data_IF_678438975204
#
_entry.id   IF_678438975204
#
_cell.length_a   1.000
_cell.length_b   1.000
_cell.length_c   1.000
_cell.angle_alpha   90.00
_cell.angle_beta   90.00
_cell.angle_gamma   90.00
#
_symmetry.space_group_name_H-M   'P 1'
#
loop_
_entity.id
_entity.type
_entity.pdbx_description
1 polymer ?
#
# COMPACT_ATOMS: atom_id res chain seq x y z
N UNK A 1 33.56 -49.08 -2.11
CA UNK A 1 33.44 -47.43 -2.54
C UNK A 1 32.09 -46.99 -2.91
N UNK A 2 30.66 -47.98 -2.68
CA UNK A 2 29.86 -47.07 -2.23
C UNK A 2 29.21 -46.70 -1.00
N UNK A 3 29.93 -46.62 -0.19
CA UNK A 3 29.75 -46.38 1.48
C UNK A 3 30.52 -44.98 1.29
N UNK A 4 31.10 -44.58 0.76
CA UNK A 4 32.08 -43.01 0.67
C UNK A 4 31.26 -42.07 -0.30
N UNK A 5 30.53 -42.83 -1.50
CA UNK A 5 29.53 -41.98 -2.45
C UNK A 5 28.15 -40.84 -0.94
N UNK A 6 27.77 -42.23 -0.01
CA UNK A 6 26.48 -42.04 0.44
C UNK A 6 27.01 -40.99 1.33
N UNK A 7 27.53 -41.11 2.28
CA UNK A 7 27.93 -39.54 3.29
C UNK A 7 28.54 -38.33 2.51
N UNK A 8 29.60 -38.69 1.00
CA UNK A 8 29.14 -36.86 0.45
C UNK A 8 27.81 -36.70 0.07
N UNK A 9 27.23 -37.42 -0.03
CA UNK A 9 25.68 -36.90 -0.43
C UNK A 9 24.76 -36.07 0.91
N UNK A 10 24.77 -37.02 1.97
CA UNK A 10 24.17 -36.38 3.30
C UNK A 10 24.95 -34.96 3.21
N UNK A 11 26.47 -35.10 3.38
CA UNK A 11 26.76 -33.63 3.79
C UNK A 11 26.27 -32.54 2.58
N UNK A 12 26.33 -32.92 1.11
CA UNK A 12 25.54 -31.69 0.22
C UNK A 12 24.01 -31.31 0.79
N UNK A 13 23.27 -32.23 1.48
CA UNK A 13 22.10 -31.82 2.14
C UNK A 13 21.74 -31.11 3.42
N UNK A 14 23.02 -31.26 3.90
CA UNK A 14 22.94 -30.63 5.31
C UNK A 14 24.19 -29.80 5.48
N UNK A 15 24.73 -29.28 4.02
CA UNK A 15 24.71 -27.21 3.62
C UNK A 15 23.69 -26.82 3.90
N UNK A 16 23.17 -25.90 4.49
CA UNK A 16 21.96 -25.47 4.69
C UNK A 16 22.42 -24.91 3.16
N UNK A 17 21.56 -24.63 1.60
CA UNK A 17 21.88 -24.44 0.54
C UNK A 17 21.73 -22.46 0.44
N UNK A 18 22.79 -22.69 0.26
CA UNK A 18 22.57 -21.30 -0.41
C UNK A 18 21.37 -20.67 -1.00
N UNK A 19 20.13 -20.87 -0.30
CA UNK A 19 18.88 -20.17 -0.68
C UNK A 19 19.26 -19.21 -1.52
N UNK A 20 19.75 -19.18 -2.76
CA UNK A 20 19.67 -17.07 -3.47
C UNK A 20 18.42 -16.68 -3.09
N UNK A 21 18.42 -15.46 -2.24
CA UNK A 21 17.41 -14.80 -2.08
C UNK A 21 17.32 -13.84 -3.44
N UNK A 22 15.63 -14.42 -3.85
CA UNK A 22 15.04 -13.76 -5.08
C UNK A 22 15.56 -11.55 -4.62
N UNK A 23 15.52 -11.34 -5.40
CA UNK A 23 16.08 -9.75 -5.84
C UNK A 23 14.70 -9.16 -6.12
N UNK A 24 14.11 -8.21 -5.77
CA UNK A 24 13.30 -7.42 -5.21
C UNK A 24 13.25 -5.81 -5.35
N UNK A 25 12.53 -5.76 -6.06
CA UNK A 25 12.37 -4.12 -6.31
C UNK A 25 11.29 -3.53 -5.44
N UNK A 26 11.60 -2.68 -4.57
CA UNK A 26 10.77 -2.10 -4.05
C UNK A 26 9.78 -1.02 -4.17
N UNK A 27 8.44 -0.39 -4.51
CA UNK A 27 8.11 0.81 -4.89
C UNK A 27 7.17 1.21 -3.72
N UNK A 28 7.73 2.08 -2.53
CA UNK A 28 6.92 2.20 -1.26
C UNK A 28 6.40 3.50 -1.63
N UNK A 29 5.43 3.59 -0.53
CA UNK A 29 4.67 5.26 0.14
C UNK A 29 4.90 5.53 0.84
N UNK A 30 5.29 6.84 0.95
CA UNK A 30 6.30 7.65 1.51
C UNK A 30 5.10 7.79 3.26
N UNK A 31 5.65 8.25 4.42
CA UNK A 31 4.63 8.30 5.38
C UNK A 31 4.07 7.43 6.18
N UNK A 32 3.63 6.76 6.69
CA UNK A 32 3.03 5.55 7.21
C UNK A 32 2.94 4.67 6.79
N UNK A 33 2.55 4.16 5.40
CA UNK A 33 2.82 3.42 4.77
C UNK A 33 3.96 2.88 4.74
N UNK A 34 5.15 3.54 4.31
CA UNK A 34 6.48 2.97 4.60
C UNK A 34 6.78 2.71 5.79
N UNK A 35 6.39 3.39 6.98
CA UNK A 35 6.50 2.81 8.73
C UNK A 35 6.37 1.32 8.74
N UNK A 36 5.28 0.81 8.19
CA UNK A 36 4.87 -0.56 8.08
C UNK A 36 5.11 -1.34 7.50
N UNK A 37 5.98 -1.09 6.06
CA UNK A 37 6.63 -1.48 5.12
C UNK A 37 8.13 -1.85 4.91
N UNK A 38 8.09 -0.57 5.82
CA UNK A 38 10.14 -1.26 6.48
C UNK A 38 10.54 -2.12 7.19
N UNK A 39 9.72 -2.36 8.19
CA UNK A 39 10.22 -3.87 9.12
C UNK A 39 10.70 -5.39 8.09
N UNK A 40 9.17 -4.81 6.95
CA UNK A 40 9.07 -6.16 5.98
C UNK A 40 10.49 -6.13 4.99
N UNK A 41 10.74 -5.26 4.39
CA UNK A 41 11.77 -4.73 3.40
C UNK A 41 13.24 -5.18 4.49
N UNK A 42 13.30 -4.60 5.94
CA UNK A 42 14.42 -4.98 6.49
C UNK A 42 14.82 -6.64 6.28
N UNK A 43 13.96 -7.51 6.97
CA UNK A 43 13.78 -8.48 7.40
C UNK A 43 13.64 -9.28 6.14
N UNK A 44 13.40 -9.40 4.75
CA UNK A 44 13.55 -9.89 3.60
C UNK A 44 15.42 -9.81 3.33
N UNK A 45 15.61 -8.41 3.31
CA UNK A 45 17.31 -8.23 3.19
C UNK A 45 18.03 -9.56 3.96
N UNK A 46 17.52 -8.98 5.53
CA UNK A 46 18.13 -10.06 6.50
C UNK A 46 17.88 -11.97 5.92
N UNK A 47 17.11 -11.90 5.35
CA UNK A 47 16.84 -13.53 5.09
C UNK A 47 17.80 -13.74 3.66
N UNK A 48 18.05 -12.75 2.93
CA UNK A 48 19.39 -13.03 1.75
C UNK A 48 19.01 -12.39 0.61
N UNK A 49 17.87 -11.93 0.40
CA UNK A 49 16.96 -11.07 -0.93
C UNK A 49 18.02 -9.99 -1.01
N UNK A 50 17.86 -9.80 -2.59
CA UNK A 50 18.58 -8.54 -2.74
C UNK A 50 17.29 -7.59 -2.94
N UNK A 51 17.56 -6.91 -2.08
CA UNK A 51 16.05 -5.82 -2.19
C UNK A 51 16.78 -4.28 -2.68
N UNK A 52 16.05 -3.70 -3.49
CA UNK A 52 16.00 -2.40 -4.23
C UNK A 52 14.78 -1.71 -3.92
N UNK A 53 15.21 -0.50 -2.91
CA UNK A 53 13.65 0.48 -2.86
C UNK A 53 14.23 1.84 -3.67
N UNK A 54 13.18 2.45 -4.64
CA UNK A 54 13.28 3.24 -5.44
C UNK A 54 12.52 4.15 -4.62
N UNK A 55 12.90 5.61 -4.47
CA UNK A 55 12.07 6.67 -3.66
C UNK A 55 12.34 7.52 -4.40
N UNK A 56 11.59 8.64 -3.89
CA UNK A 56 11.57 10.19 -4.79
C UNK A 56 12.91 10.70 -4.00
N UNK A 57 13.62 11.95 -4.07
CA UNK A 57 14.78 12.51 -3.83
C UNK A 57 13.88 13.55 -2.81
N UNK A 58 12.61 13.74 -2.59
CA UNK A 58 12.08 14.68 -1.96
C UNK A 58 11.15 13.48 -1.37
N UNK A 59 11.20 13.44 0.48
CA UNK A 59 9.75 12.65 1.15
C UNK A 59 10.03 12.85 2.78
N UNK A 60 9.07 12.58 3.27
CA UNK A 60 8.91 12.97 4.72
C UNK A 60 9.79 11.47 5.43
N UNK A 61 9.84 10.49 5.22
CA UNK A 61 10.36 9.70 6.11
C UNK A 61 11.19 8.18 4.91
N UNK A 62 11.01 8.09 3.78
CA UNK A 62 11.92 7.49 2.96
C UNK A 62 13.32 7.95 2.97
N UNK A 63 14.03 7.06 4.10
CA UNK A 63 15.52 7.47 3.83
C UNK A 63 16.51 6.18 3.79
N UNK A 64 17.79 6.44 3.11
CA UNK A 64 18.48 5.37 3.17
C UNK A 64 18.76 4.82 4.61
N UNK A 65 18.65 3.49 4.45
CA UNK A 65 19.29 2.49 5.75
C UNK A 65 20.33 1.47 4.82
N UNK A 66 21.09 1.15 5.73
CA UNK A 66 22.18 0.30 5.08
C UNK A 66 21.89 -1.43 4.75
N UNK A 67 20.24 -1.86 5.66
CA UNK A 67 20.31 -2.61 5.09
C UNK A 67 19.63 -3.52 3.90
N UNK A 68 19.26 -2.19 2.96
CA UNK A 68 19.08 -2.70 1.41
C UNK A 68 19.65 -1.53 0.77
N UNK A 69 19.31 -1.34 -0.41
CA UNK A 69 20.30 -0.63 -1.50
C UNK A 69 18.59 0.19 -1.89
N UNK A 70 19.29 1.54 -1.66
CA UNK A 70 18.28 2.76 -2.02
C UNK A 70 18.76 3.01 -3.39
N UNK A 71 17.80 3.19 -4.45
CA UNK A 71 17.81 4.36 -6.06
C UNK A 71 17.05 5.40 -5.71
N UNK A 72 17.64 6.78 -6.02
CA UNK A 72 16.63 7.93 -6.06
C UNK A 72 16.17 8.54 -6.99
N UNK A 73 15.33 9.52 -7.29
CA UNK A 73 14.74 10.10 -8.69
C UNK A 73 14.67 11.77 -7.82
N UNK A 74 15.03 12.21 -9.20
CA UNK A 74 14.30 14.02 -8.69
C UNK A 74 13.10 14.02 -8.66
N UNK A 75 12.61 14.90 -8.30
CA UNK A 75 10.96 15.23 -8.37
C UNK A 75 10.84 16.80 -8.31
N UNK A 76 9.73 17.10 -8.77
CA UNK A 76 9.36 18.51 -9.32
C UNK A 76 8.39 19.29 -7.84
N UNK A 77 8.35 18.60 -6.72
CA UNK A 77 7.72 19.45 -5.57
C UNK A 77 8.46 19.46 -4.77
N UNK A 78 8.43 20.49 -3.69
CA UNK A 78 9.21 20.39 -2.50
C UNK A 78 8.22 19.50 -1.34
N UNK A 79 9.33 19.62 -0.41
CA UNK A 79 8.11 18.96 1.23
C UNK A 79 7.46 19.88 1.59
N UNK A 80 7.42 21.50 1.26
CA UNK A 80 5.91 21.92 1.78
C UNK A 80 5.34 21.81 1.19
N UNK A 81 5.11 21.70 -0.38
CA UNK A 81 4.20 21.33 -1.35
C UNK A 81 3.48 20.11 -0.78
N UNK A 82 4.48 18.95 0.07
CA UNK A 82 3.09 18.07 0.07
C UNK A 82 2.93 18.02 1.71
N UNK A 83 3.41 19.38 2.59
CA UNK A 83 2.59 19.85 3.80
C UNK A 83 1.84 20.42 4.05
N UNK A 84 1.54 21.26 2.41
CA UNK A 84 0.55 21.75 2.50
C UNK A 84 -0.75 21.45 1.57
N UNK A 85 -0.69 20.31 1.30
CA UNK A 85 -1.79 19.17 0.45
C UNK A 85 -2.35 18.29 2.03
N UNK A 86 -0.89 18.17 2.67
CA UNK A 86 -1.44 17.36 3.89
C UNK A 86 -2.50 18.21 4.48
N UNK A 87 -1.90 19.32 4.80
CA UNK A 87 -2.49 20.15 5.98
C UNK A 87 -4.23 20.65 5.17
N UNK A 88 -3.88 21.12 3.73
CA UNK A 88 -5.29 21.05 3.71
C UNK A 88 -6.30 20.05 3.28
N UNK A 89 -5.86 18.65 3.25
CA UNK A 89 -6.41 17.87 3.56
C UNK A 89 -7.08 17.18 4.96
N UNK A 90 -6.37 17.71 5.85
CA UNK A 90 -6.43 17.27 7.10
C UNK A 90 -8.04 18.30 7.43
N UNK A 91 -7.36 19.89 7.08
CA UNK A 91 -8.56 21.02 7.32
C UNK A 91 -10.07 20.42 6.36
N UNK A 92 -10.13 20.01 5.59
CA UNK A 92 -10.80 19.79 4.89
C UNK A 92 -11.59 18.19 5.52
N UNK A 93 -11.03 17.74 5.77
CA UNK A 93 -11.79 16.60 6.94
C UNK A 93 -12.20 16.82 7.83
N UNK A 94 -11.66 17.80 8.73
CA UNK A 94 -12.21 18.79 10.01
C UNK A 94 -13.18 19.70 10.04
N UNK A 95 -14.00 19.97 8.62
CA UNK A 95 -14.60 20.73 8.21
C UNK A 95 -15.84 20.16 8.77
N UNK A 96 -16.97 20.58 9.48
CA UNK A 96 -17.85 19.94 9.62
C UNK A 96 -19.09 20.54 8.63
N UNK A 97 -18.83 20.19 7.35
CA UNK A 97 -20.01 21.19 6.60
C UNK A 97 -21.76 20.14 6.16
N UNK A 98 -22.93 20.63 5.84
CA UNK A 98 -23.59 19.47 5.62
C UNK A 98 -23.48 18.80 4.50
N UNK A 99 -24.10 17.46 4.10
CA UNK A 99 -23.85 16.61 3.39
C UNK A 99 -25.26 17.76 1.86
N UNK A 100 -24.85 17.38 0.70
CA UNK A 100 -23.83 16.65 0.42
C UNK A 100 -22.53 17.76 -0.04
N UNK A 101 -22.56 18.97 0.47
CA UNK A 101 -21.53 19.43 0.34
C UNK A 101 -19.97 19.22 1.08
N UNK A 102 -20.14 18.19 2.18
CA UNK A 102 -18.87 17.75 2.79
C UNK A 102 -18.55 16.74 1.95
N UNK A 103 -19.22 15.64 1.63
CA UNK A 103 -18.65 14.36 0.49
C UNK A 103 -17.70 14.99 -0.68
N UNK A 104 -18.57 16.17 -1.01
CA UNK A 104 -18.02 17.01 -2.26
C UNK A 104 -16.65 17.33 -2.34
N UNK A 105 -16.64 17.89 -1.28
CA UNK A 105 -15.05 18.75 -0.62
C UNK A 105 -14.54 17.90 -0.34
N UNK A 106 -14.15 16.76 0.42
CA UNK A 106 -13.30 15.62 0.93
C UNK A 106 -13.12 14.77 -0.54
N UNK A 107 -14.35 14.37 -1.71
CA UNK A 107 -13.18 13.82 -2.61
C UNK A 107 -12.50 14.99 -3.26
N UNK A 108 -12.84 16.24 -3.73
CA UNK A 108 -12.28 16.95 -4.53
C UNK A 108 -10.74 16.75 -3.80
N UNK A 109 -10.83 17.22 -2.86
CA UNK A 109 -9.58 17.75 -1.82
C UNK A 109 -8.91 16.14 -2.05
N UNK A 110 -9.10 15.13 -2.25
CA UNK A 110 -8.62 13.60 -2.19
C UNK A 110 -7.78 13.10 -3.64
N UNK A 111 -8.82 13.66 -4.42
CA UNK A 111 -8.57 13.60 -5.59
C UNK A 111 -7.24 14.85 -6.24
N UNK A 112 -7.10 15.94 -5.75
CA UNK A 112 -6.08 17.16 -5.90
C UNK A 112 -4.96 16.34 -5.02
N UNK A 113 -4.78 15.80 -3.14
CA UNK A 113 -3.39 15.41 -2.90
C UNK A 113 -2.91 14.06 -3.61
N UNK A 114 -4.26 13.07 -4.49
CA UNK A 114 -3.64 12.29 -5.30
C UNK A 114 -3.35 12.43 -6.28
N UNK A 115 -3.72 13.54 -7.09
CA UNK A 115 -2.90 13.64 -8.08
C UNK A 115 -1.56 14.73 -8.06
N UNK A 116 -1.53 15.25 -6.98
CA UNK A 116 0.29 15.51 -6.44
C UNK A 116 0.67 14.79 -5.92
N UNK A 117 0.48 13.37 -5.41
CA UNK A 117 1.17 12.15 -5.11
C UNK A 117 1.68 11.54 -6.48
N UNK A 118 0.58 11.73 -7.03
CA UNK A 118 0.78 10.52 -8.45
C UNK A 118 2.11 11.04 -9.49
N UNK A 119 2.37 12.39 -9.22
CA UNK A 119 3.37 12.92 -9.83
C UNK A 119 4.67 12.62 -9.23
N UNK A 120 4.59 12.00 -8.55
CA UNK A 120 6.15 11.11 -7.84
C UNK A 120 6.38 10.34 -9.41
N UNK A 121 4.71 9.17 -9.63
CA UNK A 121 5.09 8.45 -11.02
C UNK A 121 5.93 9.12 -12.44
N UNK A 122 4.98 10.15 -12.40
CA UNK A 122 5.63 10.47 -13.61
C UNK A 122 7.05 11.07 -13.77
N UNK A 123 7.34 11.53 -12.72
CA UNK A 123 8.89 11.84 -12.26
C UNK A 123 10.04 10.69 -12.39
N UNK A 124 9.21 9.51 -11.87
CA UNK A 124 9.78 8.25 -12.05
C UNK A 124 10.37 7.70 -13.27
N UNK A 125 8.89 7.62 -14.00
CA UNK A 125 9.12 7.38 -15.74
C UNK A 125 9.90 8.18 -16.65
N UNK A 126 10.13 9.63 -15.91
CA UNK A 126 10.84 10.68 -16.49
C UNK A 126 12.51 10.59 -16.71
N UNK A 127 12.69 9.81 -15.20
CA UNK A 127 14.41 9.02 -15.24
C UNK A 127 14.85 8.08 -15.76
N UNK A 128 15.31 8.30 -17.03
CA UNK A 128 15.77 7.49 -18.25
C UNK A 128 16.77 5.99 -17.56
N UNK A 129 17.79 6.62 -16.79
CA UNK A 129 18.69 6.15 -16.30
C UNK A 129 18.16 5.19 -14.89
N UNK A 130 17.52 5.39 -14.62
CA UNK A 130 16.55 3.93 -13.05
C UNK A 130 15.86 3.61 -14.14
N UNK A 131 15.42 4.08 -15.03
CA UNK A 131 14.16 2.81 -15.86
C UNK A 131 15.27 2.11 -17.01
N UNK A 132 16.14 2.32 -17.27
CA UNK A 132 17.25 1.31 -17.44
C UNK A 132 18.06 0.90 -16.62
N UNK A 133 18.17 0.91 -15.62
CA UNK A 133 18.76 0.40 -14.55
C UNK A 133 17.79 -0.70 -14.16
N UNK A 134 16.68 -0.99 -14.16
CA UNK A 134 15.27 -1.81 -13.53
C UNK A 134 15.38 -2.49 -14.60
N UNK A 135 15.43 -1.97 -15.59
CA UNK A 135 15.44 -3.37 -17.07
C UNK A 135 16.67 -4.11 -16.97
N UNK A 136 18.13 -3.81 -16.32
CA UNK A 136 19.20 -4.06 -16.55
C UNK A 136 19.26 -5.44 -15.57
N UNK A 137 18.24 -5.05 -14.55
CA UNK A 137 18.55 -5.78 -13.30
C UNK A 137 18.06 -6.95 -12.79
N UNK A 138 17.51 -7.64 -13.68
CA UNK A 138 16.67 -8.84 -13.94
C UNK A 138 15.85 -8.60 -12.22
N UNK A 139 14.60 -8.25 -11.92
CA UNK A 139 14.04 -8.35 -11.08
C UNK A 139 13.30 -9.75 -10.72
N UNK A 140 13.22 -9.90 -9.62
CA UNK A 140 12.48 -11.35 -9.79
C UNK A 140 10.87 -10.80 -9.38
N UNK A 141 10.71 -9.91 -8.49
CA UNK A 141 9.06 -9.01 -8.73
C UNK A 141 9.60 -7.53 -7.73
N UNK A 142 8.25 -7.32 -7.83
CA UNK A 142 8.16 -5.88 -7.57
C UNK A 142 7.00 -5.69 -6.25
N UNK A 143 7.60 -5.70 -4.85
CA UNK A 143 6.81 -5.34 -3.82
C UNK A 143 6.17 -4.13 -3.66
N UNK A 144 5.07 -3.31 -3.50
CA UNK A 144 4.65 -2.11 -3.90
C UNK A 144 3.16 -1.97 -2.87
N UNK A 145 3.58 -0.51 -2.63
CA UNK A 145 1.89 -0.35 -1.07
C UNK A 145 1.53 0.55 -3.04
N UNK A 146 0.13 0.02 -3.28
CA UNK A 146 -0.65 0.68 -4.46
C UNK A 146 -1.33 1.65 -4.74
N UNK A 147 -1.46 2.52 -3.09
CA UNK A 147 -2.45 3.49 -3.06
C UNK A 147 -2.65 4.65 -4.11
N UNK A 148 -1.60 4.85 -4.92
CA UNK A 148 -1.18 5.66 -5.90
C UNK A 148 -0.96 5.16 -7.24
N UNK A 149 -1.57 3.75 -7.24
CA UNK A 149 -1.25 2.89 -8.69
C UNK A 149 -0.14 2.74 -9.22
N UNK A 150 1.48 3.81 -8.95
CA UNK A 150 2.34 3.79 -9.62
C UNK A 150 2.88 2.35 -10.02
N UNK A 151 3.10 1.60 -8.43
CA UNK A 151 3.28 -0.29 -8.84
C UNK A 151 2.99 -0.80 -9.59
N UNK A 152 1.61 -0.64 -9.72
CA UNK A 152 0.88 -1.41 -11.17
C UNK A 152 1.32 -1.41 -12.55
N UNK A 153 1.68 -0.09 -12.13
CA UNK A 153 1.92 0.84 -13.76
C UNK A 153 3.49 0.43 -14.05
N UNK A 154 4.33 0.61 -13.05
CA UNK A 154 6.00 0.37 -13.44
C UNK A 154 6.13 -1.24 -13.43
N UNK A 155 5.80 -2.29 -12.76
CA UNK A 155 5.05 -3.62 -12.79
C UNK A 155 5.08 -4.30 -14.22
N UNK A 156 3.79 -3.52 -14.70
CA UNK A 156 3.43 -4.09 -16.65
C UNK A 156 4.25 -3.41 -17.30
N UNK A 157 4.99 -2.37 -16.84
CA UNK A 157 5.78 -1.61 -17.68
C UNK A 157 6.79 -2.50 -17.95
N UNK A 158 7.50 -3.57 -17.46
CA UNK A 158 8.55 -3.87 -16.97
C UNK A 158 8.45 -5.84 -17.24
N UNK A 159 6.51 -5.92 -17.52
CA UNK A 159 6.44 -7.22 -17.35
C UNK A 159 6.65 -8.41 -16.08
N UNK A 160 6.78 -7.49 -15.03
CA UNK A 160 7.43 -7.78 -13.42
C UNK A 160 5.85 -8.78 -12.50
N UNK A 161 6.24 -9.82 -12.39
CA UNK A 161 5.45 -10.02 -11.34
C UNK A 161 5.13 -8.95 -9.60
N UNK A 162 3.91 -8.85 -9.38
CA UNK A 162 4.07 -7.66 -8.08
C UNK A 162 3.00 -8.31 -7.35
N UNK A 163 3.60 -7.50 -5.92
CA UNK A 163 2.77 -8.10 -4.63
C UNK A 163 2.46 -6.46 -3.77
N UNK A 164 1.16 -7.04 -3.57
CA UNK A 164 0.70 -5.93 -3.03
C UNK A 164 0.94 -5.76 -1.19
N UNK A 165 1.15 -4.83 -0.91
CA UNK A 165 1.53 -4.47 0.87
C UNK A 165 0.72 -3.41 1.16
N UNK A 166 -0.42 -3.58 1.49
CA UNK A 166 -1.78 -2.49 1.40
C UNK A 166 -2.47 -3.05 2.70
N UNK A 167 -3.28 -1.84 3.14
CA UNK A 167 -4.55 -2.40 4.10
C UNK A 167 -5.83 -2.55 3.43
N UNK A 168 -5.80 -1.67 1.91
CA UNK A 168 -7.49 -1.77 1.25
C UNK A 168 -7.02 -0.79 0.15
N UNK A 169 -8.28 -0.92 -0.75
CA UNK A 169 -8.48 0.05 -1.79
C UNK A 169 -9.68 0.61 -1.65
N UNK A 170 -10.35 1.77 -1.73
CA UNK A 170 -11.88 2.31 -2.08
C UNK A 170 -12.44 1.88 -2.71
N UNK A 171 -13.92 1.55 -2.88
CA UNK A 171 -14.61 1.00 -3.54
C UNK A 171 -14.26 -0.42 -3.36
N UNK A 172 -13.54 -1.20 -2.25
CA UNK A 172 -13.49 -2.93 -2.41
C UNK A 172 -13.21 -3.23 -3.42
N UNK A 173 -11.90 -2.53 -3.49
CA UNK A 173 -11.58 -2.68 -5.26
C UNK A 173 -10.60 -4.13 -5.21
N UNK A 174 -10.20 -4.62 -4.18
CA UNK A 174 -9.10 -5.70 -3.66
C UNK A 174 -10.06 -6.65 -3.69
N UNK A 175 -11.24 -6.89 -3.45
CA UNK A 175 -12.02 -7.95 -3.81
C UNK A 175 -12.71 -8.33 -4.96
N UNK A 176 -13.39 -7.18 -5.30
CA UNK A 176 -14.05 -6.98 -6.66
C UNK A 176 -12.79 -7.66 -7.82
N UNK A 177 -11.65 -6.79 -8.31
CA UNK A 177 -10.74 -7.79 -8.93
C UNK A 177 -10.35 -8.80 -8.64
N UNK A 178 -10.13 -9.15 -7.70
CA UNK A 178 -9.73 -10.98 -7.15
C UNK A 178 -11.08 -11.87 -7.68
N UNK A 179 -12.11 -11.31 -7.78
CA UNK A 179 -13.49 -11.69 -8.17
C UNK A 179 -14.10 -12.46 -6.48
N UNK A 180 -13.29 -12.00 -5.62
CA UNK A 180 -13.71 -12.61 -3.88
C UNK A 180 -15.33 -12.17 -4.24
N UNK A 181 -16.47 -12.70 -3.56
CA UNK A 181 -17.87 -12.62 -3.31
C UNK A 181 -17.97 -11.07 -2.44
N UNK A 182 -18.63 -10.87 -2.54
CA UNK A 182 -18.45 -9.46 -1.73
C UNK A 182 -20.44 -9.04 -1.62
N UNK A 183 -21.12 -9.75 -0.74
CA UNK A 183 -22.37 -9.87 -1.04
C UNK A 183 -22.84 -8.56 -0.33
N UNK A 184 -23.79 -7.70 -1.17
CA UNK A 184 -23.86 -6.31 -0.04
C UNK A 184 -25.36 -6.55 0.68
N UNK A 185 -25.83 -7.70 1.26
CA UNK A 185 -27.05 -7.39 2.17
C UNK A 185 -26.03 -7.69 3.74
N UNK A 186 -25.09 -8.47 3.63
CA UNK A 186 -24.27 -7.93 4.69
C UNK A 186 -22.81 -7.62 5.07
N UNK A 187 -22.07 -7.39 4.21
CA UNK A 187 -21.26 -6.33 3.78
C UNK A 187 -21.38 -4.71 3.48
N UNK A 188 -21.33 -4.04 4.36
CA UNK A 188 -21.05 -2.61 4.25
C UNK A 188 -20.28 -2.22 3.39
N UNK A 189 -20.48 -1.34 2.69
CA UNK A 189 -20.12 -0.06 1.51
C UNK A 189 -19.46 0.85 2.45
N UNK A 190 -18.09 1.16 2.60
CA UNK A 190 -17.14 2.72 3.33
C UNK A 190 -18.17 3.39 3.39
N UNK A 191 -18.26 4.97 4.47
CA UNK A 191 -18.85 5.64 4.71
C UNK A 191 -20.23 5.33 5.07
N UNK A 192 -20.75 3.73 5.14
CA UNK A 192 -22.06 3.78 5.29
C UNK A 192 -22.39 3.64 6.98
N UNK A 193 -21.37 3.72 7.66
CA UNK A 193 -21.06 3.08 9.20
C UNK A 193 -22.08 2.14 9.63
N UNK A 194 -22.14 1.27 8.53
CA UNK A 194 -23.23 0.07 8.95
C UNK A 194 -22.69 -1.03 9.32
N UNK A 195 -23.04 -2.25 10.27
CA UNK A 195 -22.64 -3.02 10.34
C UNK A 195 -23.03 -4.51 9.63
N UNK A 196 -22.90 -5.59 9.77
CA UNK A 196 -23.60 -6.62 9.13
C UNK A 196 -25.00 -7.25 9.25
N UNK A 197 -25.43 -6.33 10.13
CA UNK A 197 -27.10 -6.53 10.54
C UNK A 197 -27.33 -5.51 10.14
N UNK A 198 -27.46 -5.50 8.72
CA UNK A 198 -28.62 -4.17 8.45
C UNK A 198 -30.02 -4.44 7.85
N UNK A 199 -30.90 -3.27 8.41
CA UNK A 199 -32.25 -3.17 7.94
C UNK A 199 -32.53 -3.32 6.40
N UNK A 200 -33.90 -3.09 6.19
CA UNK A 200 -33.94 -3.66 4.53
C UNK A 200 -33.25 -2.09 4.01
N UNK A 201 -34.05 -1.38 4.65
CA UNK A 201 -33.36 0.31 3.67
C UNK A 201 -31.83 0.56 3.90
N UNK A 202 -31.37 0.16 5.15
CA UNK A 202 -29.81 0.31 5.21
C UNK A 202 -29.28 -0.66 3.81
N UNK A 203 -29.21 -2.07 3.45
CA UNK A 203 -29.14 -2.80 2.43
C UNK A 203 -29.92 -1.80 0.83
N UNK A 204 -30.65 -1.36 0.92
CA UNK A 204 -30.92 -0.28 -0.10
C UNK A 204 -29.59 0.41 -0.54
N UNK A 205 -29.38 1.56 0.93
CA UNK A 205 -28.21 2.95 0.95
C UNK A 205 -27.81 2.23 0.28
N UNK A 206 -26.67 0.72 0.92
CA UNK A 206 -25.75 -0.15 0.63
C UNK A 206 -25.58 -0.49 -0.75
N UNK A 207 -26.75 -1.01 -1.15
CA UNK A 207 -26.47 -1.23 -3.11
C UNK A 207 -26.23 0.10 -3.40
N UNK A 208 -27.21 1.16 -3.39
CA UNK A 208 -26.95 2.30 -4.09
C UNK A 208 -25.36 2.75 -4.15
N UNK A 209 -24.91 2.85 -2.87
CA UNK A 209 -23.34 3.24 -3.00
C UNK A 209 -22.61 2.78 -3.82
N UNK A 210 -22.76 1.12 -3.92
CA UNK A 210 -22.15 0.03 -4.69
C UNK A 210 -22.49 0.63 -5.78
N UNK A 211 -23.15 0.74 -6.56
CA UNK A 211 -23.47 1.54 -8.00
C UNK A 211 -23.26 2.95 -8.36
N UNK A 212 -22.54 3.37 -7.18
CA UNK A 212 -22.15 5.00 -7.19
C UNK A 212 -20.56 4.62 -7.54
N UNK A 213 -19.86 3.55 -6.99
CA UNK A 213 -18.33 3.47 -6.52
C UNK A 213 -17.89 3.46 -7.77
N UNK A 214 -17.98 2.64 -9.08
CA UNK A 214 -17.49 3.29 -10.15
C UNK A 214 -17.16 4.07 -10.75
N UNK A 215 -18.05 4.59 -11.09
CA UNK A 215 -17.84 6.33 -11.19
C UNK A 215 -16.77 7.18 -10.33
N UNK A 216 -16.80 6.80 -8.97
CA UNK A 216 -16.09 7.63 -7.63
C UNK A 216 -14.98 6.97 -8.22
N UNK A 217 -14.40 5.62 -7.92
CA UNK A 217 -13.14 5.17 -7.99
C UNK A 217 -12.58 5.20 -9.19
N UNK A 218 -12.87 5.64 -10.52
CA UNK A 218 -12.40 5.63 -12.12
C UNK A 218 -12.05 7.24 -12.13
N UNK A 219 -12.90 8.28 -11.18
CA UNK A 219 -12.91 9.37 -11.32
C UNK A 219 -11.43 9.96 -10.56
N UNK A 220 -11.12 9.19 -8.83
CA UNK A 220 -10.72 9.28 -8.44
C UNK A 220 -9.02 8.90 -8.57
N UNK A 221 -8.56 7.54 -9.33
CA UNK A 221 -7.33 7.21 -9.93
C UNK A 221 -7.65 7.61 -11.50
N UNK A 222 -8.12 8.53 -12.09
CA UNK A 222 -8.20 8.96 -13.40
C UNK A 222 -6.54 9.45 -14.02
N UNK A 223 -6.39 10.00 -13.21
CA UNK A 223 -4.92 10.63 -13.48
C UNK A 223 -4.13 9.33 -13.83
N UNK A 224 -4.31 8.48 -12.81
CA UNK A 224 -3.25 7.00 -13.12
C UNK A 224 -3.89 6.19 -14.37
N UNK A 225 -4.96 6.35 -14.50
CA UNK A 225 -5.29 5.84 -15.57
C UNK A 225 -4.92 6.04 -17.07
N UNK A 226 -5.01 7.50 -17.42
CA UNK A 226 -4.81 8.16 -18.27
C UNK A 226 -2.90 7.81 -18.32
N UNK A 227 -2.26 7.93 -17.51
CA UNK A 227 -0.83 7.57 -17.70
C UNK A 227 -0.59 6.63 -17.84
N UNK A 228 -1.36 5.61 -17.44
CA UNK A 228 -0.84 3.97 -17.57
C UNK A 228 -1.03 4.22 -18.83
N UNK A 229 -2.68 4.15 -19.83
CA UNK A 229 -3.18 3.96 -20.82
C UNK A 229 -1.60 4.72 -21.91
N UNK A 230 -1.36 5.73 -21.45
CA UNK A 230 -0.53 6.56 -22.35
C UNK A 230 1.18 5.41 -22.42
N UNK A 231 1.14 5.23 -21.46
CA UNK A 231 2.71 4.37 -21.12
C UNK A 231 3.01 3.14 -21.73
N UNK A 232 1.43 2.52 -21.22
CA UNK A 232 1.40 1.22 -21.64
C UNK A 232 0.73 1.02 -23.44
N UNK A 233 0.71 2.04 -23.96
CA UNK A 233 0.20 1.73 -25.04
C UNK A 233 -1.33 0.94 -25.16
N UNK A 234 -1.78 1.42 -24.24
CA UNK A 234 -3.55 0.53 -24.71
C UNK A 234 -4.50 0.98 -23.94
N UNK A 235 -5.94 0.89 -24.21
CA UNK A 235 -6.63 1.27 -23.05
C UNK A 235 -6.13 0.31 -21.57
N UNK A 236 -6.60 1.04 -20.38
CA UNK A 236 -5.99 0.31 -19.16
C UNK A 236 -6.74 0.56 -18.27
N UNK A 237 -8.13 -0.17 -17.71
CA UNK A 237 -8.90 -0.29 -16.60
C UNK A 237 -8.24 -0.25 -15.15
N UNK A 238 -9.08 0.40 -14.27
CA UNK A 238 -8.39 -0.50 -13.00
C UNK A 238 -8.51 -1.49 -12.35
N UNK A 239 -9.19 -2.29 -13.23
CA UNK A 239 -9.18 -3.99 -12.82
C UNK A 239 -7.83 -4.30 -13.17
N UNK A 240 -7.56 -4.11 -14.67
CA UNK A 240 -6.27 -4.36 -15.27
C UNK A 240 -5.13 -3.73 -14.38
N UNK A 241 -5.03 -2.72 -13.81
CA UNK A 241 -4.07 -2.85 -12.71
C UNK A 241 -3.87 -3.58 -11.32
N UNK A 242 -5.20 -4.07 -11.05
CA UNK A 242 -5.14 -4.33 -9.75
C UNK A 242 -5.29 -5.72 -9.23
N UNK A 243 -6.22 -6.71 -10.76
CA UNK A 243 -6.22 -8.01 -10.89
C UNK A 243 -4.67 -8.75 -11.36
N UNK A 244 -3.66 -8.03 -11.78
CA UNK A 244 -2.58 -8.74 -11.95
C UNK A 244 -1.85 -8.62 -11.39
N UNK A 245 -2.31 -8.85 -9.76
CA UNK A 245 -1.44 -8.44 -8.62
C UNK A 245 -1.26 -10.44 -8.31
N UNK A 246 0.02 -10.34 -7.90
CA UNK A 246 0.34 -12.08 -7.67
C UNK A 246 -0.05 -12.11 -6.49
N UNK A 247 0.49 -11.74 -5.69
CA UNK A 247 0.12 -11.60 -4.02
C UNK A 247 -0.34 -10.60 -3.69
N UNK A 248 -1.26 -10.53 -2.44
CA UNK A 248 -2.07 -9.48 -1.32
C UNK A 248 -1.59 -9.38 -0.04
N UNK A 249 -0.53 -9.09 0.28
CA UNK A 249 0.06 -8.63 1.85
C UNK A 249 -1.27 -7.62 2.39
N UNK A 250 -2.03 -8.61 3.04
CA UNK A 250 -3.02 -7.34 4.07
C UNK A 250 -2.75 -7.27 5.24
N UNK A 251 -2.68 -5.44 5.32
CA UNK A 251 -2.11 -5.09 6.63
C UNK A 251 -2.89 -5.42 7.93
N UNK A 252 -4.04 -6.39 7.64
CA UNK A 252 -5.28 -6.77 9.21
C UNK A 252 -5.23 -8.09 9.46
N UNK A 253 -5.61 -8.02 10.40
CA UNK A 253 -5.90 -9.69 10.92
C UNK A 253 -7.92 -10.14 10.03
N UNK A 254 -8.13 -10.75 9.53
CA UNK A 254 -9.13 -11.52 9.23
C UNK A 254 -10.45 -11.36 10.63
N UNK A 255 -9.87 -11.34 11.89
CA UNK A 255 -10.57 -11.14 12.71
C UNK A 255 -11.57 -9.85 12.58
N UNK A 256 -11.21 -9.06 11.82
CA UNK A 256 -11.27 -7.44 12.24
C UNK A 256 -12.53 -7.52 10.91
N UNK A 257 -12.55 -8.25 10.22
CA UNK A 257 -13.53 -7.78 8.70
C UNK A 257 -14.76 -8.99 8.55
N UNK A 258 -15.56 -8.25 7.71
CA UNK A 258 -16.83 -9.18 7.75
C UNK A 258 -16.52 -10.90 6.77
N UNK A 259 -17.14 -11.61 7.05
CA UNK A 259 -17.14 -12.73 7.04
C UNK A 259 -17.89 -12.88 5.19
N UNK A 260 -16.37 -13.21 4.48
CA UNK A 260 -16.38 -13.52 3.16
C UNK A 260 -15.10 -14.43 2.86
N UNK A 261 -15.49 -15.49 1.49
CA UNK A 261 -14.95 -16.32 1.32
C UNK A 261 -13.53 -14.76 0.12
N UNK A 262 -12.08 -15.20 0.52
CA UNK A 262 -11.01 -14.81 -0.05
C UNK A 262 -10.50 -15.53 -0.93
N UNK A 263 -9.21 -15.00 -1.56
CA UNK A 263 -8.83 -15.69 -3.05
C UNK A 263 -7.61 -16.07 -2.25
N UNK A 264 -6.73 -17.30 -2.42
CA UNK A 264 -5.19 -18.06 -1.81
C UNK A 264 -4.60 -17.12 -1.98
N UNK A 265 -4.15 -16.32 -3.04
CA UNK A 265 -2.99 -15.43 -3.24
C UNK A 265 -3.38 -13.85 -2.19
N UNK A 266 -4.16 -13.62 -1.37
CA UNK A 266 -4.67 -12.64 -0.20
C UNK A 266 -4.07 -13.60 0.78
N UNK A 267 -3.16 -12.75 1.77
CA UNK A 267 -2.19 -13.19 2.87
C UNK A 267 -2.30 -11.86 3.84
N UNK A 268 -2.96 -12.65 5.03
CA UNK A 268 -3.52 -11.57 5.89
C UNK A 268 -2.09 -11.64 7.25
N UNK A 269 -1.61 -10.18 7.22
CA UNK A 269 -0.46 -10.43 8.04
C UNK A 269 -0.66 -9.29 9.24
N UNK A 270 -1.83 -9.17 9.55
CA UNK A 270 -2.19 -8.59 10.52
C UNK A 270 -0.60 -8.44 11.66
N UNK A 271 -0.62 -7.29 12.84
CA UNK A 271 0.01 -7.57 13.45
C UNK A 271 1.50 -7.49 13.19
N UNK A 272 1.78 -7.55 12.33
CA UNK A 272 3.30 -7.74 11.84
C UNK A 272 4.61 -6.11 12.56
N UNK A 273 3.07 -5.21 12.82
CA UNK A 273 4.14 -3.90 13.49
C UNK A 273 4.34 -4.04 14.61
N UNK A 274 4.08 -4.97 15.63
CA UNK A 274 4.14 -5.45 16.90
C UNK A 274 5.21 -6.08 17.08
N UNK A 275 6.43 -4.92 17.68
CA UNK A 275 7.56 -5.78 18.31
C UNK A 275 7.70 -6.66 19.64
N UNK A 276 7.64 -7.55 19.78
CA UNK A 276 7.73 -8.01 21.47
C UNK A 276 8.51 -7.71 22.33
N UNK A 277 7.50 -6.79 23.23
CA UNK A 277 8.31 -6.72 23.95
C UNK A 277 9.40 -7.50 25.18
N UNK A 278 10.34 -7.97 24.59
CA UNK A 278 10.79 -9.17 25.90
C UNK A 278 11.30 -8.39 26.87
N UNK A 279 10.66 -8.43 27.93
CA UNK A 279 10.87 -7.79 29.62
C UNK A 279 10.03 -6.68 29.42
N UNK A 280 9.21 -6.57 30.42
CA UNK A 280 8.83 -5.38 31.30
C UNK A 280 9.66 -4.95 32.37
N UNK A 281 10.32 -4.31 32.43
CA UNK A 281 11.07 -3.88 33.80
C UNK A 281 10.68 -2.24 33.70
N UNK A 282 9.42 -2.06 34.34
CA UNK A 282 8.76 -0.34 34.41
C UNK A 282 10.00 0.18 35.05
N UNK A 283 10.25 1.56 33.85
CA UNK A 283 10.75 2.98 34.62
C UNK A 283 9.91 4.05 33.90
N UNK A 284 9.19 4.63 34.92
CA UNK A 284 8.85 6.18 34.54
C UNK A 284 9.36 7.02 34.25
N UNK A 285 9.63 7.44 32.76
CA UNK A 285 10.24 8.83 32.65
C UNK A 285 9.36 9.79 31.61
N UNK A 286 9.03 10.86 32.49
CA UNK A 286 8.22 12.09 31.63
C UNK A 286 8.90 12.62 30.60
N UNK A 287 9.02 12.49 29.65
CA UNK A 287 8.55 13.41 28.06
C UNK A 287 7.87 13.25 26.92
N UNK A 288 6.19 12.82 27.27
CA UNK A 288 5.55 12.26 26.58
C UNK A 288 5.02 13.23 25.60
N UNK A 289 4.71 14.66 25.80
CA UNK A 289 4.24 15.88 25.04
C UNK A 289 4.64 16.61 24.22
N UNK A 290 6.07 16.60 23.69
CA UNK A 290 6.50 17.01 22.75
C UNK A 290 6.84 16.12 21.06
N UNK A 291 6.91 15.09 21.42
CA UNK A 291 6.63 13.81 20.86
C UNK A 291 5.66 13.54 20.63
N UNK A 292 4.68 13.48 21.03
CA UNK A 292 2.91 13.06 20.85
C UNK A 292 2.41 14.39 19.89
N UNK A 293 2.60 15.64 19.52
CA UNK A 293 2.72 16.30 18.99
C UNK A 293 2.77 16.09 17.43
N UNK A 294 4.37 15.75 17.30
CA UNK A 294 4.78 15.16 16.03
C UNK A 294 4.19 13.55 15.43
N UNK A 295 4.01 13.52 16.85
CA UNK A 295 3.46 11.83 16.08
C UNK A 295 1.98 12.28 15.57
N UNK A 296 1.04 12.74 16.33
CA UNK A 296 -0.24 13.08 15.54
C UNK A 296 -0.63 13.97 14.07
N UNK A 297 0.93 14.42 14.23
CA UNK A 297 0.79 15.34 12.29
C UNK A 297 1.42 14.30 11.41
N UNK A 298 2.28 12.99 11.70
CA UNK A 298 2.61 11.91 10.71
C UNK A 298 1.89 10.49 10.92
N UNK A 299 1.02 10.47 11.66
CA UNK A 299 0.03 9.26 12.13
C UNK A 299 -1.35 9.39 11.35
N UNK A 300 -1.58 10.76 10.69
CA UNK A 300 -2.90 11.16 9.96
C UNK A 300 -3.04 10.56 8.16
N UNK A 301 -1.61 10.07 7.44
CA UNK A 301 -1.66 9.63 6.28
C UNK A 301 -2.40 8.39 6.35
N UNK A 302 -2.21 7.38 7.30
CA UNK A 302 -2.74 6.09 7.14
C UNK A 302 -3.79 6.17 7.80
N UNK A 303 -4.30 7.18 9.05
CA UNK A 303 -5.65 7.31 9.91
C UNK A 303 -6.58 8.02 9.37
N UNK A 304 -6.40 8.75 7.70
CA UNK A 304 -7.65 9.52 7.18
C UNK A 304 -8.68 8.18 7.27
N UNK A 305 -8.23 7.02 6.83
CA UNK A 305 -9.55 6.23 6.87
C UNK A 305 -10.02 5.40 7.70
N UNK A 306 -8.88 5.82 9.06
CA UNK A 306 -9.31 4.78 10.72
C UNK A 306 -9.79 5.90 10.97
N UNK A 307 -10.09 7.25 10.69
CA UNK A 307 -10.65 7.92 11.43
C UNK A 307 -12.18 7.83 11.88
N UNK A 308 -13.20 7.47 10.80
CA UNK A 308 -14.03 6.59 10.70
C UNK A 308 -13.86 5.74 11.73
N UNK A 309 -12.77 5.02 11.79
CA UNK A 309 -13.26 3.37 12.46
C UNK A 309 -12.75 3.39 14.06
N UNK A 310 -12.26 4.42 14.27
CA UNK A 310 -11.43 4.66 15.35
C UNK A 310 -12.18 5.73 16.23
N UNK A 311 -13.46 6.15 16.01
CA UNK A 311 -14.53 6.59 16.51
C UNK A 311 -15.44 5.13 17.62
N UNK A 312 -15.35 4.32 17.21
CA UNK A 312 -15.45 2.72 17.46
C UNK A 312 -15.48 2.07 17.78
N UNK A 313 -14.04 1.91 18.56
CA UNK A 313 -13.24 1.34 19.65
C UNK A 313 -13.40 1.65 20.90
#
# INVERSE_FOLDING_TARGET
>A
MTLRLCCAWIFILLLPGLSDGGKLLVLPMDGSHWLSMRPLVEKLSERGHEVVVVIPEVSWQLRVAQAYTVKTYPVSYTLEDINNALSEYIATHLKDLPFPLNTLAIYNNSVHVYRLLFNQCKNLFSNKELLQYVNQSSFDALLTDPIFMCGPVLAQYFSLPYLFFMRGFPCNLHYDASQCPSPLSYIPRLFTFNSDQMTFLQRVENALIYLLEPAYCNGFYGTALEFASEILQRDVSLIDLVDSASIWLLRYDFVFEYVRPVMPNMVFIGGINFQPKMGFIYQPQISALSECILFINQVLISFSWSLTYISFI
#
